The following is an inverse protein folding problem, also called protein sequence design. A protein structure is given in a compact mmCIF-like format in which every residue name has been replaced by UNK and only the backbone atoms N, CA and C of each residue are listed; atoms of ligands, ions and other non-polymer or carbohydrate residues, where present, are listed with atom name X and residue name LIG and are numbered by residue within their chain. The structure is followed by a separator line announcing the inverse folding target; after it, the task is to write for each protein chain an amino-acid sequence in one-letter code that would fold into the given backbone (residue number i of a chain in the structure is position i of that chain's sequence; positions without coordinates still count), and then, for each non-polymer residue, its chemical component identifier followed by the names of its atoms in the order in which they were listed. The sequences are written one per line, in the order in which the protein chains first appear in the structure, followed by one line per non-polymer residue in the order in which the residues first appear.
data_IF_021457807716
#
_entry.id   IF_021457807716
#
_cell.length_a   1.000
_cell.length_b   1.000
_cell.length_c   1.000
_cell.angle_alpha   90.00
_cell.angle_beta   90.00
_cell.angle_gamma   90.00
#
_symmetry.space_group_name_H-M   'P 1'
#
loop_
_entity.id
_entity.type
_entity.pdbx_description
1 polymer ?
#
# COMPACT_ATOMS: atom_id res chain seq x y z
N UNK A 1 -13.50 17.90 -20.70
CA UNK A 1 -11.90 16.72 -20.30
C UNK A 1 -12.66 15.06 -20.95
N UNK A 2 -11.59 14.72 -21.45
CA UNK A 2 -11.82 13.16 -22.05
C UNK A 2 -11.89 12.70 -20.23
N UNK A 3 -12.89 11.39 -20.63
CA UNK A 3 -12.73 10.07 -19.35
C UNK A 3 -11.28 9.93 -19.18
N UNK A 4 -10.52 9.66 -20.52
CA UNK A 4 -9.18 8.87 -20.15
C UNK A 4 -8.34 10.14 -19.26
N UNK A 5 -8.28 11.21 -19.72
CA UNK A 5 -8.12 12.11 -18.46
C UNK A 5 -8.52 12.49 -17.19
N UNK A 6 -9.69 12.06 -17.04
CA UNK A 6 -10.37 12.01 -15.89
C UNK A 6 -9.69 10.88 -15.00
N UNK A 7 -9.57 9.67 -15.43
CA UNK A 7 -9.00 8.71 -14.90
C UNK A 7 -7.34 8.69 -14.58
N UNK A 8 -6.49 9.04 -15.26
CA UNK A 8 -5.03 9.88 -15.17
C UNK A 8 -5.25 10.54 -13.67
N UNK A 9 -5.88 11.49 -13.87
CA UNK A 9 -5.91 12.37 -12.50
C UNK A 9 -6.04 11.84 -11.07
N UNK A 10 -6.98 10.73 -11.27
CA UNK A 10 -7.34 10.12 -10.02
C UNK A 10 -6.35 9.02 -10.21
N UNK A 11 -5.73 8.29 -11.14
CA UNK A 11 -4.55 7.21 -10.56
C UNK A 11 -3.66 7.93 -10.65
N UNK A 12 -2.89 9.53 -10.55
CA UNK A 12 -1.99 10.34 -10.20
C UNK A 12 -1.94 10.47 -8.80
N UNK A 13 -3.41 10.74 -8.30
CA UNK A 13 -3.70 11.52 -7.02
C UNK A 13 -3.49 10.10 -5.81
N UNK A 14 -4.00 9.08 -6.47
CA UNK A 14 -3.84 7.80 -5.86
C UNK A 14 -2.71 7.45 -5.65
N UNK A 15 -1.85 7.17 -6.44
CA UNK A 15 -0.21 7.45 -6.56
C UNK A 15 0.74 7.93 -5.55
N UNK A 16 0.25 9.04 -5.61
CA UNK A 16 1.20 10.35 -4.70
C UNK A 16 0.58 9.95 -3.57
N UNK A 17 -0.64 9.45 -2.79
CA UNK A 17 -0.79 9.39 -1.47
C UNK A 17 -0.17 8.15 -1.10
N UNK A 18 -0.50 6.49 -2.14
CA UNK A 18 0.39 5.34 -1.41
C UNK A 18 1.77 5.87 -1.82
N UNK A 19 2.21 6.52 -2.45
CA UNK A 19 3.97 6.78 -2.21
C UNK A 19 4.09 7.15 -1.36
N UNK A 20 3.63 8.88 -0.66
CA UNK A 20 4.03 9.49 0.54
C UNK A 20 3.56 8.29 1.67
N UNK A 21 2.67 7.84 1.93
CA UNK A 21 2.28 6.58 2.86
C UNK A 21 3.77 5.66 2.56
N UNK A 22 3.94 4.39 1.60
CA UNK A 22 4.88 4.04 1.69
C UNK A 22 6.33 4.56 2.13
N UNK A 23 6.66 6.24 1.95
CA UNK A 23 7.78 6.83 2.24
C UNK A 23 7.77 6.91 3.90
N UNK A 24 6.29 7.49 4.52
CA UNK A 24 6.52 7.20 6.09
C UNK A 24 6.53 6.04 6.83
N UNK A 25 5.99 4.66 6.42
CA UNK A 25 6.05 3.74 6.51
C UNK A 25 7.16 2.88 6.78
N UNK A 26 7.90 3.12 5.43
CA UNK A 26 9.72 2.97 5.29
C UNK A 26 10.40 3.48 6.57
N UNK A 27 9.92 4.87 6.85
CA UNK A 27 10.87 5.27 8.10
C UNK A 27 10.44 5.18 9.11
N UNK A 28 9.45 4.82 9.63
CA UNK A 28 8.75 4.43 10.64
C UNK A 28 8.83 2.48 11.28
N UNK A 29 9.52 2.21 9.90
CA UNK A 29 9.29 0.38 10.12
C UNK A 29 11.07 0.36 9.08
N UNK A 30 11.88 1.30 9.69
CA UNK A 30 13.22 0.73 8.44
C UNK A 30 14.33 -0.61 8.79
N UNK A 31 13.90 -1.42 9.23
CA UNK A 31 14.04 -3.21 9.29
C UNK A 31 13.38 -3.81 8.30
N UNK A 32 12.27 -2.90 7.55
CA UNK A 32 10.90 -3.79 7.27
C UNK A 32 11.41 -3.29 5.34
N UNK A 33 12.07 -4.42 4.82
CA UNK A 33 12.47 -4.21 3.38
C UNK A 33 11.22 -4.55 2.44
N UNK A 34 10.45 -3.35 2.35
CA UNK A 34 9.28 -3.63 1.63
C UNK A 34 9.62 -3.78 -0.03
N UNK A 35 9.17 -4.95 -0.55
CA UNK A 35 9.54 -5.58 -1.49
C UNK A 35 8.73 -4.40 -2.60
N UNK A 36 8.97 -4.40 -3.66
CA UNK A 36 8.68 -3.61 -5.05
C UNK A 36 7.34 -4.46 -5.19
N UNK A 37 6.76 -5.30 -5.23
CA UNK A 37 5.43 -6.17 -5.23
C UNK A 37 4.54 -5.64 -4.26
N UNK A 38 5.12 -5.27 -2.42
CA UNK A 38 4.51 -4.57 -1.92
C UNK A 38 4.11 -3.65 -1.90
N UNK A 39 5.29 -2.63 -2.72
CA UNK A 39 4.29 -1.07 -3.05
C UNK A 39 3.78 -1.10 -4.17
N UNK A 40 3.91 -1.80 -5.21
CA UNK A 40 2.88 -1.74 -6.20
C UNK A 40 1.50 -2.82 -6.00
N UNK A 41 1.63 -3.10 -5.14
CA UNK A 41 0.26 -4.12 -4.13
C UNK A 41 -0.83 -2.79 -3.60
N UNK A 42 0.18 -1.68 -2.90
CA UNK A 42 -0.67 -0.74 -1.96
C UNK A 42 -0.99 0.42 -3.15
N UNK A 43 0.04 0.60 -4.42
CA UNK A 43 -0.63 1.34 -5.37
C UNK A 43 -2.04 1.58 -6.19
N UNK A 44 -1.78 -0.22 -6.46
CA UNK A 44 -3.04 -0.85 -6.99
C UNK A 44 -4.34 -0.74 -5.95
N UNK A 45 -3.94 -0.56 -4.88
CA UNK A 45 -5.28 -1.03 -4.05
C UNK A 45 -5.60 0.54 -3.78
N UNK A 46 -4.49 1.74 -3.50
CA UNK A 46 -5.23 3.30 -3.24
C UNK A 46 -5.89 3.57 -4.78
N UNK A 47 -4.98 3.41 -6.26
CA UNK A 47 -5.93 3.09 -7.02
C UNK A 47 -7.70 3.20 -7.18
N UNK A 48 -7.51 1.55 -6.65
CA UNK A 48 -8.82 0.87 -6.98
C UNK A 48 -9.70 1.59 -6.20
N UNK A 49 -9.16 2.29 -4.84
CA UNK A 49 -10.02 2.53 -3.49
C UNK A 49 -10.45 3.99 -4.65
N UNK A 50 -9.62 4.88 -4.75
CA UNK A 50 -10.21 6.13 -5.19
C UNK A 50 -11.32 6.25 -6.20
N UNK A 51 -10.57 5.36 -7.26
CA UNK A 51 -11.55 4.92 -8.31
C UNK A 51 -13.14 4.27 -8.21
N UNK A 52 -13.11 3.52 -7.45
CA UNK A 52 -14.19 3.27 -6.82
C UNK A 52 -15.40 4.44 -6.03
N UNK A 53 -14.65 5.59 -5.36
CA UNK A 53 -15.20 6.65 -4.50
C UNK A 53 -15.46 7.54 -5.88
N UNK A 54 -14.93 7.76 -7.12
CA UNK A 54 -15.40 8.20 -7.87
C UNK A 54 -16.79 8.64 -8.59
N UNK A 55 -17.67 7.18 -7.81
CA UNK A 55 -19.14 7.21 -7.83
C UNK A 55 -20.13 7.96 -7.32
N UNK A 56 -19.32 8.66 -6.12
CA UNK A 56 -20.21 9.56 -5.03
C UNK A 56 -19.16 10.92 -5.73
N UNK A 57 -18.52 11.51 -6.59
CA UNK A 57 -17.84 12.53 -7.19
C UNK A 57 -18.98 13.27 -8.32
N UNK A 58 -19.61 14.27 -8.27
CA UNK A 58 -20.55 14.74 -9.15
C UNK A 58 -19.71 15.86 -9.92
N UNK A 59 -19.84 15.19 -11.06
CA UNK A 59 -19.04 15.88 -12.66
C UNK A 59 -19.92 16.78 -12.61
N UNK A 60 -19.53 18.43 -12.84
CA UNK A 60 -20.06 19.41 -13.40
C UNK A 60 -20.01 19.38 -14.98
N UNK A 61 -20.90 19.63 -15.50
CA UNK A 61 -20.62 19.98 -16.83
C UNK A 61 -20.13 20.96 -17.43
N UNK A 62 -19.25 22.16 -17.00
CA UNK A 62 -18.48 22.88 -17.54
C UNK A 62 -17.51 23.05 -16.56
N UNK A 63 -16.48 22.01 -16.71
CA UNK A 63 -15.35 22.33 -15.65
C UNK A 63 -14.11 22.09 -16.34
N UNK A 64 -14.14 23.57 -16.59
CA UNK A 64 -12.53 24.25 -17.09
C UNK A 64 -11.65 24.43 -15.31
N UNK A 65 -12.21 23.75 -14.53
CA UNK A 65 -11.33 23.67 -12.98
C UNK A 65 -11.70 22.02 -12.22
N UNK A 66 -11.56 21.22 -13.34
CA UNK A 66 -11.97 19.71 -12.94
C UNK A 66 -11.06 19.41 -11.37
N UNK A 67 -9.82 19.52 -12.04
CA UNK A 67 -8.66 18.93 -10.74
C UNK A 67 -8.60 20.24 -9.40
N UNK A 68 -9.53 21.89 -9.42
CA UNK A 68 -9.40 22.31 -8.53
C UNK A 68 -10.00 21.49 -7.42
N UNK A 69 -11.90 21.13 -8.65
CA UNK A 69 -12.73 20.39 -7.95
C UNK A 69 -12.73 19.37 -7.35
N UNK A 70 -11.92 18.35 -7.93
CA UNK A 70 -11.34 17.51 -7.41
C UNK A 70 -10.77 16.99 -6.07
N UNK A 71 -9.68 18.14 -6.20
CA UNK A 71 -8.87 18.23 -5.47
C UNK A 71 -9.70 18.62 -4.23
N UNK A 72 -10.22 19.54 -4.23
CA UNK A 72 -10.72 20.04 -3.00
C UNK A 72 -12.09 18.96 -2.45
N UNK A 73 -12.80 17.97 -2.98
CA UNK A 73 -13.61 16.84 -2.54
C UNK A 73 -12.88 15.87 -2.09
N UNK A 74 -11.68 15.75 -2.50
CA UNK A 74 -10.62 14.56 -2.25
C UNK A 74 -10.28 14.69 -1.17
N UNK A 75 -10.04 15.96 -0.54
CA UNK A 75 -9.12 16.42 1.15
C UNK A 75 -10.44 16.40 1.64
N UNK A 76 -11.63 16.83 1.44
CA UNK A 76 -12.75 16.78 1.98
C UNK A 76 -13.36 15.46 2.51
N UNK A 77 -13.54 14.89 1.72
CA UNK A 77 -14.09 13.38 1.63
C UNK A 77 -13.46 12.38 1.50
N UNK A 78 -12.08 12.08 1.39
CA UNK A 78 -11.19 10.35 0.71
C UNK A 78 -10.23 10.30 1.25
N UNK A 79 -9.66 11.65 0.94
CA UNK A 79 -8.14 11.73 1.53
C UNK A 79 -7.63 10.58 2.96
N UNK A 80 -8.55 11.22 3.81
CA UNK A 80 -8.32 10.29 5.35
C UNK A 80 -8.70 9.13 5.13
N UNK A 81 -9.60 8.45 4.28
CA UNK A 81 -9.53 6.75 4.37
C UNK A 81 -8.93 6.06 3.15
N UNK A 82 -8.10 7.05 2.44
CA UNK A 82 -7.44 6.41 1.49
C UNK A 82 -5.93 6.25 1.97
N UNK A 83 -5.39 7.08 2.74
CA UNK A 83 -4.57 7.07 3.48
C UNK A 83 -4.74 6.28 4.71
N UNK A 84 -5.57 5.44 5.39
CA UNK A 84 -5.85 4.40 6.27
C UNK A 84 -6.02 3.12 5.35
N UNK A 85 -6.56 3.19 4.10
CA UNK A 85 -6.64 1.90 3.36
C UNK A 85 -5.08 1.36 2.93
N UNK A 86 -4.29 2.30 3.00
CA UNK A 86 -3.24 2.26 2.08
C UNK A 86 -1.94 2.13 3.38
N UNK A 87 -2.40 2.40 4.64
CA UNK A 87 -1.51 1.97 6.58
C UNK A 87 -2.40 0.34 5.98
N UNK A 88 -3.33 0.00 6.16
CA UNK A 88 -3.93 -1.14 6.31
C UNK A 88 -2.97 -1.98 5.70
N UNK A 89 -2.93 -1.68 4.24
CA UNK A 89 -2.77 -3.07 2.60
C UNK A 89 -1.03 -2.97 3.22
N UNK A 90 -0.47 -1.48 3.73
CA UNK A 90 1.29 -2.03 4.10
C UNK A 90 1.36 -2.95 5.34
N UNK A 91 0.33 -2.70 6.55
CA UNK A 91 0.65 -4.02 7.56
C UNK A 91 0.05 -5.21 7.48
N UNK A 92 -0.42 -5.21 6.07
CA UNK A 92 -0.71 -6.60 5.39
C UNK A 92 0.23 -7.14 5.00
N UNK A 93 0.71 -6.15 4.12
CA UNK A 93 2.10 -6.81 3.33
C UNK A 93 3.65 -7.48 3.95
N UNK A 94 3.89 -5.70 5.07
CA UNK A 94 4.66 -6.34 6.18
C UNK A 94 4.54 -7.39 7.33
N UNK A 95 2.99 -7.82 7.58
CA UNK A 95 2.79 -9.24 7.74
C UNK A 95 2.96 -10.49 7.43
N UNK A 96 2.90 -10.13 6.13
CA UNK A 96 3.09 -11.34 5.08
C UNK A 96 4.88 -11.37 5.02
N UNK A 97 5.86 -10.60 4.72
CA UNK A 97 7.11 -10.65 4.82
C UNK A 97 7.82 -11.01 6.15
N UNK A 98 6.95 -10.48 7.28
CA UNK A 98 7.69 -11.02 8.44
C UNK A 98 7.05 -12.78 8.53
N UNK A 99 6.29 -13.21 8.01
CA UNK A 99 5.91 -14.28 8.01
C UNK A 99 6.99 -15.52 6.93
N UNK A 100 7.12 -14.53 6.07
CA UNK A 100 7.44 -15.63 5.01
C UNK A 100 9.16 -15.65 5.29
N UNK A 101 9.92 -14.24 5.96
CA UNK A 101 10.91 -15.24 7.42
C UNK A 101 11.12 -15.61 7.94
N UNK A 102 9.84 -15.75 8.98
CA UNK A 102 9.99 -16.51 9.98
C UNK A 102 9.40 -18.38 9.41
N UNK A 103 9.01 -18.64 8.68
CA UNK A 103 8.69 -19.60 8.00
C UNK A 103 10.06 -20.19 7.83
N UNK A 104 11.10 -19.16 7.08
CA UNK A 104 12.20 -19.67 6.04
C UNK A 104 13.25 -20.48 7.45
N UNK A 105 13.14 -19.91 8.78
CA UNK A 105 14.12 -20.13 9.95
C UNK A 105 13.22 -21.61 10.05
N UNK A 106 11.94 -21.59 10.43
CA UNK A 106 11.51 -22.51 11.50
C UNK A 106 11.57 -24.24 10.25
N UNK A 107 11.61 -24.36 9.22
CA UNK A 107 11.84 -25.13 8.16
C UNK A 107 13.49 -25.54 8.35
N UNK A 108 14.34 -24.70 8.00
CA UNK A 108 15.86 -25.03 8.30
C UNK A 108 16.25 -25.46 9.94
N UNK A 109 15.82 -24.73 10.98
CA UNK A 109 15.96 -25.32 12.30
C UNK A 109 15.41 -26.06 12.20
N UNK A 110 14.01 -27.41 11.72
CA UNK A 110 13.57 -28.29 12.20
C UNK A 110 14.81 -29.13 11.15
N UNK A 111 15.19 -29.06 9.74
CA UNK A 111 16.32 -29.46 9.34
C UNK A 111 16.96 -29.56 10.19
N UNK A 112 18.20 -28.96 10.47
CA UNK A 112 19.05 -29.02 11.49
C UNK A 112 19.35 -29.74 12.41
N UNK A 113 17.80 -29.68 12.94
CA UNK A 113 17.47 -30.17 14.38
C UNK A 113 17.17 -31.63 14.18
N UNK A 114 16.84 -32.41 13.21
CA UNK A 114 16.86 -33.56 12.25
C UNK A 114 17.87 -33.97 11.84
N UNK A 115 18.76 -33.51 11.06
CA UNK A 115 20.25 -34.18 11.06
C UNK A 115 21.06 -34.25 11.14
N UNK A 116 21.43 -32.87 12.57
CA UNK A 116 22.26 -32.39 13.38
C UNK A 116 22.78 -33.30 14.79
N UNK A 117 21.11 -33.45 14.93
CA UNK A 117 20.89 -34.21 16.62
C UNK A 117 21.24 -33.64 17.59
N UNK A 118 20.86 -33.48 18.97
CA UNK A 118 21.10 -33.03 20.03
C UNK A 118 22.44 -32.55 20.56
N UNK A 119 23.46 -32.49 19.66
CA UNK A 119 24.79 -32.07 19.57
C UNK A 119 25.37 -30.72 20.38
N UNK A 120 24.63 -29.64 19.80
CA UNK A 120 24.88 -28.58 20.75
C UNK A 120 23.82 -27.83 21.55
N UNK A 121 23.56 -28.68 22.84
CA UNK A 121 23.36 -27.38 23.98
C UNK A 121 24.74 -26.64 23.89
N UNK A 122 24.75 -25.55 23.40
CA UNK A 122 25.45 -24.36 24.44
C UNK A 122 25.51 -24.02 25.45
N UNK A 123 25.85 -23.81 26.67
CA UNK A 123 25.91 -23.69 27.86
C UNK A 123 26.22 -22.28 28.19
#
# INVERSE_FOLDING_TARGET
MDMNEIIQIVQNKATEIADQEIVKYNHTHPELNLTEEARNSVRTRATSQLTLQLSKFRFQKEDEEFDAHFDDWFVKNEEDDLRRACQHCLDDEANKIRNANGKSLSSLDAYLKKHLGDVHQVD
#
